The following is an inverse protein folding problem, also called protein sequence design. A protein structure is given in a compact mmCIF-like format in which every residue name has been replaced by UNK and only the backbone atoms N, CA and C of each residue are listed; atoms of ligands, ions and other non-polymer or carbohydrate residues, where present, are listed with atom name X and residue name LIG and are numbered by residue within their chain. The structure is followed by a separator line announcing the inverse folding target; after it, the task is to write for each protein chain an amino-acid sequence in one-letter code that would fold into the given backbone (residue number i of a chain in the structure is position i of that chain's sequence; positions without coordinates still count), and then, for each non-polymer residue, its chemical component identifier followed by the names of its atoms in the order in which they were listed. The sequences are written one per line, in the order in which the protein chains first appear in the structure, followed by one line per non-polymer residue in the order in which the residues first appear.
data_IF_931359681518
#
_entry.id   IF_931359681518
#
_cell.length_a   1.000
_cell.length_b   1.000
_cell.length_c   1.000
_cell.angle_alpha   90.00
_cell.angle_beta   90.00
_cell.angle_gamma   90.00
#
_symmetry.space_group_name_H-M   'P 1'
#
loop_
_entity.id
_entity.type
_entity.pdbx_description
1 polymer ?
#
# COMPACT_ATOMS: atom_id res chain seq x y z
N UNK A 1 18.97 7.15 5.75
CA UNK A 1 17.62 7.61 4.76
C UNK A 1 16.67 6.13 3.80
N UNK A 2 17.54 5.76 3.29
CA UNK A 2 17.18 4.54 2.30
C UNK A 2 16.93 3.64 2.95
N UNK A 3 18.01 3.13 4.01
CA UNK A 3 17.90 1.96 5.21
C UNK A 3 16.57 1.88 5.72
N UNK A 4 16.04 3.17 6.58
CA UNK A 4 14.68 3.34 6.58
C UNK A 4 13.40 3.21 6.09
N UNK A 5 13.88 3.69 4.68
CA UNK A 5 12.37 3.49 3.73
C UNK A 5 12.30 2.45 3.11
N UNK A 6 13.62 1.53 3.51
CA UNK A 6 13.00 -0.29 2.87
C UNK A 6 12.46 -0.85 4.27
N UNK A 7 12.90 -0.52 5.34
CA UNK A 7 12.20 -1.20 6.40
C UNK A 7 10.85 -1.05 6.85
N UNK A 8 10.52 0.63 6.11
CA UNK A 8 8.90 0.98 6.30
C UNK A 8 8.36 0.36 5.25
N UNK A 9 8.87 0.45 3.68
CA UNK A 9 7.71 -0.35 2.60
C UNK A 9 8.24 -2.32 3.23
N UNK A 10 8.72 -2.58 3.08
CA UNK A 10 8.78 -4.21 4.11
C UNK A 10 7.52 -4.15 5.18
N UNK A 11 7.15 -3.43 5.99
CA UNK A 11 6.58 -2.98 7.21
C UNK A 11 4.83 -3.40 6.47
N UNK A 12 4.92 -2.05 5.18
CA UNK A 12 3.86 -2.29 4.56
C UNK A 12 3.54 -3.09 3.82
N UNK A 13 4.43 -4.02 3.02
CA UNK A 13 4.17 -5.37 2.75
C UNK A 13 3.64 -6.06 3.25
N UNK A 14 4.32 -6.24 4.77
CA UNK A 14 3.56 -7.27 5.33
C UNK A 14 2.31 -6.82 5.68
N UNK A 15 1.68 -5.90 6.55
CA UNK A 15 0.80 -5.39 6.96
C UNK A 15 -0.53 -5.53 5.71
N UNK A 16 -0.24 -5.09 4.59
CA UNK A 16 -1.44 -4.99 3.10
C UNK A 16 -1.37 -6.96 3.39
N UNK A 17 -0.29 -7.37 2.83
CA UNK A 17 -0.44 -8.88 2.41
C UNK A 17 -1.64 -9.46 3.72
N UNK A 18 -1.23 -9.34 5.05
CA UNK A 18 -1.82 -10.06 6.21
C UNK A 18 -3.20 -9.37 5.95
N UNK A 19 -3.49 -7.93 5.97
CA UNK A 19 -4.82 -7.28 6.06
C UNK A 19 -5.74 -7.90 4.75
N UNK A 20 -5.03 -8.17 3.59
CA UNK A 20 -5.57 -8.41 2.06
C UNK A 20 -6.34 -9.75 2.18
N UNK A 21 -5.27 -11.05 3.10
CA UNK A 21 -5.63 -12.42 2.86
C UNK A 21 -6.22 -12.47 3.94
N UNK A 22 -6.50 -12.13 4.99
CA UNK A 22 -7.23 -12.36 6.44
C UNK A 22 -8.58 -11.94 5.86
N UNK A 23 -8.56 -10.77 5.55
CA UNK A 23 -10.02 -10.18 5.59
C UNK A 23 -10.53 -10.78 4.66
N UNK A 24 -10.47 -11.69 3.06
CA UNK A 24 -10.77 -12.35 2.04
C UNK A 24 -10.65 -13.95 3.41
N UNK A 25 -10.43 -14.36 4.10
CA UNK A 25 -10.64 -15.54 4.89
C UNK A 25 -11.87 -15.26 5.82
N UNK A 26 -11.90 -14.39 6.50
CA UNK A 26 -12.18 -14.20 7.70
C UNK A 26 -13.55 -12.93 7.78
N UNK A 27 -13.63 -12.01 6.39
CA UNK A 27 -14.53 -10.92 6.25
C UNK A 27 -13.83 -10.04 7.08
N UNK A 28 -14.21 -8.28 6.47
CA UNK A 28 -13.96 -7.27 6.92
C UNK A 28 -14.01 -6.85 8.77
N UNK A 29 -13.48 -7.12 9.49
CA UNK A 29 -13.40 -6.90 10.51
C UNK A 29 -12.98 -5.04 10.66
N UNK A 30 -12.82 -4.59 11.64
CA UNK A 30 -12.35 -3.55 13.07
C UNK A 30 -11.02 -4.02 12.61
N UNK A 31 -10.74 -5.16 12.79
CA UNK A 31 -8.96 -5.43 12.90
C UNK A 31 -7.92 -5.13 11.98
N UNK A 32 -8.67 -5.60 10.72
CA UNK A 32 -8.19 -5.32 9.33
C UNK A 32 -8.18 -3.91 9.05
N UNK A 33 -8.52 -3.13 9.69
CA UNK A 33 -9.31 -1.38 9.37
C UNK A 33 -7.49 -1.02 10.22
N UNK A 34 -6.81 -1.33 11.10
CA UNK A 34 -5.60 -1.01 12.15
C UNK A 34 -4.88 -1.55 11.08
N UNK A 35 -4.71 -2.61 10.53
CA UNK A 35 -3.65 -3.61 9.40
C UNK A 35 -3.47 -2.52 8.39
N UNK A 36 -4.70 -2.52 7.70
CA UNK A 36 -4.56 -1.63 6.65
C UNK A 36 -4.30 0.10 6.66
N UNK A 37 -4.29 1.20 8.06
CA UNK A 37 -4.35 2.14 8.38
C UNK A 37 -2.73 1.87 8.79
N UNK A 38 -2.20 1.04 9.14
CA UNK A 38 -0.73 1.18 9.86
C UNK A 38 -0.05 0.76 8.45
N UNK A 39 -0.36 -0.36 7.52
CA UNK A 39 0.25 -0.46 6.30
C UNK A 39 0.56 0.74 5.32
N UNK A 40 -0.64 2.05 5.55
CA UNK A 40 -0.92 3.07 4.47
C UNK A 40 0.00 4.38 5.07
N UNK A 41 0.30 3.73 6.33
CA UNK A 41 1.51 5.02 7.56
C UNK A 41 2.26 4.20 6.88
N UNK A 42 2.89 3.53 6.80
CA UNK A 42 4.11 2.76 6.65
C UNK A 42 4.26 2.89 5.36
N UNK A 43 3.70 2.88 4.25
CA UNK A 43 3.62 3.28 2.60
C UNK A 43 3.70 4.36 2.42
N UNK A 44 3.08 5.26 2.97
CA UNK A 44 3.18 6.66 2.95
C UNK A 44 4.47 6.99 3.39
N UNK A 45 5.02 6.88 4.72
CA UNK A 45 6.89 6.99 5.54
C UNK A 45 7.70 6.72 4.64
N UNK A 46 7.59 5.09 3.73
CA UNK A 46 8.52 5.09 3.24
C UNK A 46 9.14 5.28 1.20
N UNK A 47 8.03 5.74 1.25
CA UNK A 47 7.71 6.93 0.09
C UNK A 47 8.38 8.17 0.06
N UNK A 48 7.75 8.66 1.32
CA UNK A 48 8.70 10.05 1.45
C UNK A 48 9.89 9.74 1.84
N UNK A 49 10.27 9.26 2.45
CA UNK A 49 11.75 8.58 2.85
C UNK A 49 11.98 8.56 1.72
N UNK A 50 11.90 7.66 0.58
CA UNK A 50 12.55 7.24 -0.57
C UNK A 50 12.53 8.46 -1.26
N UNK A 51 11.63 9.32 -1.33
CA UNK A 51 11.80 10.53 -2.05
C UNK A 51 12.81 11.86 -1.41
N UNK A 52 12.91 11.51 -0.20
CA UNK A 52 13.62 12.67 0.51
C UNK A 52 15.14 12.05 0.46
N UNK A 53 15.53 10.86 0.19
CA UNK A 53 16.72 10.19 -0.35
C UNK A 53 16.95 10.29 -2.08
N UNK A 54 16.52 10.03 -2.56
CA UNK A 54 16.11 11.00 -3.80
C UNK A 54 17.06 11.99 -4.32
N UNK A 55 16.22 13.23 -3.36
CA UNK A 55 16.05 14.46 -3.68
C UNK A 55 17.94 14.54 -3.42
N UNK A 56 18.25 13.83 -2.24
CA UNK A 56 19.63 14.09 -1.55
C UNK A 56 20.58 13.68 -2.19
N UNK A 57 20.55 12.53 -2.99
CA UNK A 57 21.78 11.28 -3.67
C UNK A 57 21.40 12.13 -5.31
N UNK A 58 20.45 12.79 -6.00
CA UNK A 58 20.31 13.38 -7.29
C UNK A 58 19.34 12.17 -8.37
N UNK A 59 19.71 11.16 -7.20
CA UNK A 59 19.06 9.74 -7.86
C UNK A 59 17.36 9.33 -7.86
N UNK A 60 16.66 9.63 -9.16
CA UNK A 60 15.44 10.58 -8.72
C UNK A 60 14.60 9.17 -9.79
N UNK A 61 14.17 8.48 -9.62
CA UNK A 61 13.68 7.47 -10.89
C UNK A 61 12.10 8.29 -11.20
N UNK A 62 11.81 9.18 -12.15
CA UNK A 62 10.87 10.61 -12.46
C UNK A 62 9.86 9.28 -13.20
N UNK A 63 10.07 7.94 -13.74
CA UNK A 63 8.91 7.27 -14.44
C UNK A 63 8.45 6.68 -13.08
N UNK A 64 9.00 6.29 -12.15
CA UNK A 64 8.78 5.88 -11.11
C UNK A 64 7.74 6.65 -9.75
N UNK A 65 8.20 7.63 -9.64
CA UNK A 65 7.29 8.83 -9.31
C UNK A 65 5.75 8.80 -9.20
N UNK A 66 5.43 9.11 -10.97
CA UNK A 66 4.36 8.60 -10.79
C UNK A 66 3.24 7.07 -10.64
N UNK A 67 4.30 6.17 -10.35
CA UNK A 67 3.60 4.85 -9.95
C UNK A 67 3.54 4.93 -8.81
N UNK A 68 4.48 5.32 -7.60
CA UNK A 68 4.15 5.71 -6.13
C UNK A 68 3.30 6.11 -6.09
N UNK A 69 2.86 7.93 -6.56
CA UNK A 69 2.07 8.89 -6.46
C UNK A 69 1.05 7.85 -6.46
N UNK A 70 0.92 7.28 -7.30
CA UNK A 70 -0.83 6.82 -8.06
C UNK A 70 -1.30 5.30 -7.31
N UNK A 71 -0.13 4.40 -6.68
CA UNK A 71 -0.02 3.73 -6.10
C UNK A 71 -0.36 3.95 -4.53
N UNK A 72 -0.13 5.14 -3.91
CA UNK A 72 -0.36 5.08 -2.63
C UNK A 72 -1.88 5.88 -2.54
N UNK A 73 -1.73 6.98 -3.68
CA UNK A 73 -3.58 7.10 -3.80
C UNK A 73 -4.06 6.38 -3.64
N UNK A 74 -4.46 5.20 -4.87
CA UNK A 74 -4.97 3.87 -4.69
C UNK A 74 -4.97 3.17 -3.08
N UNK A 75 -3.89 3.13 -2.83
CA UNK A 75 -4.46 2.48 -0.91
C UNK A 75 -4.91 3.44 -0.26
N UNK A 76 -4.64 4.64 -0.19
CA UNK A 76 -5.64 5.73 0.47
C UNK A 76 -6.83 5.13 0.47
N UNK A 77 -7.62 5.36 -0.98
CA UNK A 77 -8.71 5.27 -1.32
C UNK A 77 -9.06 4.01 -1.07
N UNK A 78 -8.40 2.88 -0.96
CA UNK A 78 -8.62 1.29 -0.46
C UNK A 78 -8.64 1.25 1.31
N UNK A 79 -7.93 2.24 1.61
CA UNK A 79 -8.37 2.45 3.00
C UNK A 79 -9.71 3.28 3.46
N UNK A 80 -10.35 3.91 2.87
CA UNK A 80 -11.05 4.92 2.75
C UNK A 80 -12.20 3.80 2.53
N UNK A 81 -12.46 2.98 1.47
CA UNK A 81 -13.46 1.67 1.44
C UNK A 81 -13.69 1.20 2.41
N UNK A 82 -12.67 0.34 2.74
CA UNK A 82 -12.22 -0.41 4.09
C UNK A 82 -13.55 -0.03 5.31
N UNK A 83 -13.00 1.28 5.57
CA UNK A 83 -13.80 2.53 6.35
C UNK A 83 -15.34 2.40 6.03
N UNK A 84 -15.27 3.08 4.75
CA UNK A 84 -16.85 2.73 4.62
C UNK A 84 -18.00 1.36 4.90
N UNK A 85 -16.86 0.51 4.52
CA UNK A 85 -17.60 -0.87 4.16
C UNK A 85 -18.00 -1.44 5.52
N UNK A 86 -16.80 -1.28 6.76
CA UNK A 86 -16.57 -1.15 8.27
C UNK A 86 -18.28 -0.67 9.00
N UNK A 87 -18.24 0.14 8.36
CA UNK A 87 -19.48 1.42 8.91
C UNK A 87 -20.59 1.08 8.37
N UNK A 88 -21.14 0.69 7.23
CA UNK A 88 -21.89 0.31 6.34
C UNK A 88 -22.48 -1.18 7.03
N UNK A 89 -23.12 -1.61 8.01
CA UNK A 89 -24.01 -2.97 8.45
C UNK A 89 -24.75 -3.70 7.68
N UNK A 90 -24.32 -4.27 6.09
CA UNK A 90 -24.73 -5.06 5.59
C UNK A 90 -24.00 -5.67 4.45
N UNK A 91 -24.41 -6.82 4.65
CA UNK A 91 -24.50 -7.77 3.80
C UNK A 91 -23.22 -8.59 2.51
N UNK A 92 -23.12 -9.95 2.49
CA UNK A 92 -22.00 -10.27 2.23
C UNK A 92 -21.72 -9.93 0.82
N UNK A 93 -22.80 -9.18 -0.43
CA UNK A 93 -22.30 -8.51 -1.77
C UNK A 93 -21.41 -7.52 -1.08
N UNK A 94 -21.34 -6.92 -0.10
CA UNK A 94 -20.45 -5.62 -0.25
C UNK A 94 -18.84 -6.22 0.09
N UNK A 95 -18.66 -7.29 1.18
CA UNK A 95 -17.95 -8.15 1.11
C UNK A 95 -16.90 -8.61 0.29
N UNK A 96 -17.90 -9.25 -1.28
CA UNK A 96 -17.55 -9.73 -1.92
C UNK A 96 -16.75 -8.39 -2.96
N UNK A 97 -17.46 -7.67 -2.97
CA UNK A 97 -16.80 -6.76 -3.72
C UNK A 97 -15.81 -5.50 -3.20
N UNK A 98 -15.87 -5.74 -1.67
CA UNK A 98 -14.50 -5.49 -1.21
C UNK A 98 -13.44 -6.48 -1.59
N UNK A 99 -13.29 -7.40 -1.54
CA UNK A 99 -12.05 -8.71 -1.56
C UNK A 99 -11.69 -8.21 -3.19
N UNK A 100 -12.70 -7.87 -4.05
CA UNK A 100 -12.46 -7.87 -5.55
C UNK A 100 -11.69 -6.90 -5.82
N UNK A 101 -11.85 -5.33 -5.25
CA UNK A 101 -11.52 -4.18 -4.92
C UNK A 101 -9.93 -4.17 -4.54
N UNK A 102 -10.22 -5.00 -3.23
CA UNK A 102 -8.98 -5.17 -2.67
C UNK A 102 -7.87 -5.94 -3.23
N UNK A 103 -8.10 -6.75 -3.84
CA UNK A 103 -7.16 -7.61 -4.30
C UNK A 103 -6.41 -6.98 -5.54
N UNK A 104 -7.36 -6.29 -6.18
CA UNK A 104 -7.00 -5.52 -7.74
C UNK A 104 -5.85 -4.23 -7.33
N UNK A 105 -6.00 -3.34 -6.43
CA UNK A 105 -5.25 -2.04 -5.57
C UNK A 105 -4.35 -3.10 -5.12
N UNK A 106 -4.47 -3.46 -4.26
CA UNK A 106 -3.15 -4.51 -3.57
C UNK A 106 -2.09 -5.38 -4.51
N UNK A 107 -2.61 -5.80 -5.58
CA UNK A 107 -1.81 -6.36 -6.83
C UNK A 107 -1.22 -5.15 -7.59
N UNK A 108 -1.37 -4.23 -7.82
CA UNK A 108 -1.33 -2.67 -8.21
C UNK A 108 -0.38 -1.98 -7.89
N UNK A 109 -0.48 -2.14 -6.89
CA UNK A 109 0.75 -1.62 -5.45
C UNK A 109 1.96 -2.65 -5.63
N UNK A 110 1.62 -4.13 -5.54
CA UNK A 110 2.43 -4.99 -5.54
C UNK A 110 3.44 -4.62 -6.71
N UNK A 111 2.76 -4.42 -7.82
CA UNK A 111 3.85 -3.83 -8.48
C UNK A 111 4.34 -2.72 -8.73
N UNK A 112 3.71 -1.97 -7.87
CA UNK A 112 4.70 -0.34 -7.77
C UNK A 112 6.24 -0.83 -6.80
N UNK A 113 5.53 -1.60 -5.74
CA UNK A 113 6.60 -1.77 -4.92
C UNK A 113 7.83 -2.70 -5.28
N UNK A 114 7.63 -3.46 -6.30
CA UNK A 114 8.88 -4.72 -7.29
C UNK A 114 9.54 -3.14 -8.23
N UNK A 115 8.37 -2.66 -9.36
CA UNK A 115 9.56 -1.53 -9.59
C UNK A 115 9.81 -0.52 -9.27
N UNK A 116 9.46 0.06 -7.99
CA UNK A 116 10.01 1.34 -7.25
C UNK A 116 11.78 0.29 -6.86
N UNK A 117 11.53 -1.10 -5.99
CA UNK A 117 12.77 -1.88 -5.69
C UNK A 117 13.83 -1.85 -7.03
N UNK A 118 13.47 -2.11 -8.34
CA UNK A 118 14.09 -2.42 -9.31
C UNK A 118 14.75 -0.76 -9.82
N UNK A 119 13.82 0.18 -9.87
CA UNK A 119 14.50 1.42 -9.90
C UNK A 119 15.44 1.57 -8.90
N UNK A 120 15.37 1.47 -7.88
CA UNK A 120 16.14 1.93 -6.65
C UNK A 120 17.89 1.07 -6.95
N UNK A 121 17.51 -0.07 -7.44
CA UNK A 121 19.55 -1.01 -7.92
C UNK A 121 20.10 -0.15 -8.68
N UNK A 122 18.99 -0.07 -10.01
CA UNK A 122 19.87 0.53 -11.22
C UNK A 122 19.98 1.87 -11.32
N UNK A 123 19.74 2.77 -10.13
CA UNK A 123 20.64 3.97 -9.81
C UNK A 123 19.97 4.85 -11.18
N UNK A 124 18.89 4.18 -11.93
CA UNK A 124 18.36 5.49 -13.02
C UNK A 124 16.71 5.50 -12.69
#
# INVERSE_FOLDING_TARGET
MLLYAVIWMNLALIFYTWAVFSARKKGLHRRHLFLFGSGLACDYLGTHLMLLYGLSTGVIPEWHIAIGMASLSGMAFHFLLALAATLVRRAEGVNRLFHRVSLSIYTAWLVAFITGSIAGISGK
#
